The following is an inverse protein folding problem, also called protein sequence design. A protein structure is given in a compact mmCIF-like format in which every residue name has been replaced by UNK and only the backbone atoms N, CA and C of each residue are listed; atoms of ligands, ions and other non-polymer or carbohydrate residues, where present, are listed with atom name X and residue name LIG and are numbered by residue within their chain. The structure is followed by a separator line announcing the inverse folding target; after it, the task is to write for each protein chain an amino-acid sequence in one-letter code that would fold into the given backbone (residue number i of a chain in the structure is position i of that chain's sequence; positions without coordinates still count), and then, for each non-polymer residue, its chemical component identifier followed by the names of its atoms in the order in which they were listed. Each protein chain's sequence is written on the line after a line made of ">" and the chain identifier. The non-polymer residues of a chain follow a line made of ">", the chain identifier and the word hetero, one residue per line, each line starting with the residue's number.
data_IF_133760136654
#
_entry.id   IF_133760136654
#
_cell.length_a   1.000
_cell.length_b   1.000
_cell.length_c   1.000
_cell.angle_alpha   90.00
_cell.angle_beta   90.00
_cell.angle_gamma   90.00
#
_symmetry.space_group_name_H-M   'P 1'
#
loop_
_entity.id
_entity.type
_entity.pdbx_description
1 polymer ?
#
# COMPACT_ATOMS: atom_id res chain seq x y z
N UNK A 1 -10.85 -2.62 18.75
CA UNK A 1 -10.67 -1.07 18.48
C UNK A 1 -9.82 -1.32 17.76
N UNK A 2 -9.52 -0.59 16.35
CA UNK A 2 -8.07 -0.69 15.76
C UNK A 2 -7.48 0.01 16.12
N UNK A 3 -6.37 -0.48 16.63
CA UNK A 3 -5.40 0.77 17.18
C UNK A 3 -4.59 1.79 15.80
N UNK A 4 -4.82 2.94 16.29
CA UNK A 4 -4.25 4.05 15.10
C UNK A 4 -2.68 3.83 15.55
N UNK A 5 -2.48 3.37 13.93
CA UNK A 5 -0.81 2.82 14.04
C UNK A 5 -0.65 4.59 13.83
N UNK A 6 0.33 4.47 14.96
CA UNK A 6 0.95 6.27 15.63
C UNK A 6 2.05 6.96 14.23
N UNK A 7 1.32 8.06 14.16
CA UNK A 7 1.31 8.94 13.36
C UNK A 7 2.99 9.09 12.92
N UNK A 8 3.28 8.77 11.35
CA UNK A 8 4.92 8.64 11.27
C UNK A 8 5.72 7.81 11.60
N UNK A 9 4.99 6.63 12.02
CA UNK A 9 5.78 5.40 11.53
C UNK A 9 6.32 5.45 9.79
N UNK A 10 8.03 5.35 9.72
CA UNK A 10 8.32 5.46 8.47
C UNK A 10 8.84 3.82 8.23
N UNK A 11 8.23 3.31 7.11
CA UNK A 11 8.20 1.99 6.80
C UNK A 11 9.12 1.72 6.00
N UNK A 12 9.01 2.09 4.63
CA UNK A 12 10.19 2.37 3.72
C UNK A 12 12.05 2.73 3.98
N UNK A 13 11.71 3.81 4.95
CA UNK A 13 13.51 4.38 5.34
C UNK A 13 13.80 2.82 6.02
N UNK A 14 13.01 2.41 6.59
CA UNK A 14 13.81 0.71 7.48
C UNK A 14 14.55 -0.01 6.26
N UNK A 15 13.57 -0.42 5.16
CA UNK A 15 13.61 -1.26 4.11
C UNK A 15 15.13 -1.27 3.33
N UNK A 16 14.60 0.28 3.22
CA UNK A 16 15.66 1.14 2.46
C UNK A 16 17.28 0.94 2.89
N UNK A 17 16.86 1.13 3.83
CA UNK A 17 18.82 0.84 5.27
C UNK A 17 18.66 -0.75 5.01
N UNK A 18 18.29 -1.27 4.77
CA UNK A 18 18.62 -2.93 5.02
C UNK A 18 19.15 -3.62 3.43
N UNK A 19 18.71 -2.39 2.05
CA UNK A 19 19.25 -2.88 0.86
C UNK A 19 20.54 -1.89 0.65
N UNK A 20 20.63 -0.62 1.18
CA UNK A 20 22.18 -0.13 1.41
C UNK A 20 23.01 -0.77 1.85
N UNK A 21 22.74 -1.93 3.33
CA UNK A 21 23.54 -2.94 3.41
C UNK A 21 23.73 -3.76 2.53
N UNK A 22 22.83 -4.26 1.78
CA UNK A 22 22.98 -5.60 0.96
C UNK A 22 23.90 -5.04 -0.09
N UNK A 23 23.98 -3.93 -0.26
CA UNK A 23 24.92 -3.25 -1.43
C UNK A 23 26.46 -3.13 -0.62
N UNK A 24 26.69 -2.88 0.01
CA UNK A 24 27.75 -1.91 0.95
C UNK A 24 28.39 -3.27 1.25
N UNK A 25 27.72 -4.47 1.36
CA UNK A 25 28.39 -5.84 2.04
C UNK A 25 28.70 -6.83 0.56
N UNK A 26 28.19 -6.38 -0.90
CA UNK A 26 28.13 -7.44 -1.87
C UNK A 26 29.20 -7.81 -2.36
N UNK A 27 30.33 -7.46 -2.08
CA UNK A 27 31.94 -8.25 -1.97
C UNK A 27 32.50 -9.21 -1.18
N UNK A 28 32.15 -9.05 0.08
CA UNK A 28 32.68 -9.54 1.06
C UNK A 28 31.93 -10.93 1.19
N UNK A 29 33.16 -12.02 1.15
CA UNK A 29 32.30 -13.26 1.62
C UNK A 29 33.18 -13.50 2.86
N UNK A 30 33.20 -13.08 3.72
CA UNK A 30 33.45 -12.98 5.30
C UNK A 30 32.14 -13.66 6.12
N UNK A 31 32.27 -14.31 6.84
CA UNK A 31 31.50 -15.12 7.62
C UNK A 31 30.87 -14.22 8.51
N UNK A 32 31.76 -13.01 9.07
CA UNK A 32 30.76 -11.50 9.34
C UNK A 32 29.59 -10.84 8.61
N UNK A 33 30.57 -10.68 7.61
CA UNK A 33 29.52 -9.64 6.47
C UNK A 33 28.08 -10.61 6.36
N UNK A 34 28.45 -11.50 6.36
CA UNK A 34 27.07 -12.64 5.87
C UNK A 34 25.75 -12.53 7.02
N UNK A 35 27.08 -13.31 8.69
CA UNK A 35 26.23 -12.81 9.69
C UNK A 35 25.64 -11.15 9.71
N UNK A 36 26.17 -9.92 9.25
CA UNK A 36 25.71 -8.92 9.09
C UNK A 36 24.39 -8.42 8.30
N UNK A 37 24.71 -9.40 7.29
CA UNK A 37 23.33 -9.03 5.62
C UNK A 37 22.07 -9.52 7.04
N UNK A 38 22.34 -10.71 7.46
CA UNK A 38 20.93 -11.29 7.77
C UNK A 38 20.76 -10.48 9.74
N UNK A 39 21.49 -10.24 9.67
CA UNK A 39 21.20 -8.92 11.22
C UNK A 39 20.47 -7.30 10.65
N UNK A 40 21.15 -6.90 9.50
CA UNK A 40 20.15 -6.18 8.80
C UNK A 40 18.64 -6.68 8.13
N UNK A 41 18.63 -7.22 7.51
CA UNK A 41 17.29 -8.25 7.63
C UNK A 41 15.95 -8.37 8.64
N UNK A 42 16.67 -9.01 9.51
CA UNK A 42 16.01 -9.19 10.79
C UNK A 42 15.59 -8.04 11.42
N UNK A 43 16.49 -7.29 11.45
CA UNK A 43 16.14 -6.05 12.47
C UNK A 43 15.61 -4.54 11.62
N UNK A 44 15.43 -4.50 10.62
CA UNK A 44 15.15 -3.25 9.67
C UNK A 44 13.91 -4.14 8.33
N UNK A 45 14.34 -4.97 7.50
CA UNK A 45 13.40 -5.44 6.72
C UNK A 45 12.08 -6.13 7.12
N UNK A 46 12.33 -6.65 8.14
CA UNK A 46 11.44 -8.10 8.19
C UNK A 46 10.13 -7.30 9.68
N UNK A 47 10.58 -6.08 10.22
CA UNK A 47 9.82 -5.68 11.34
C UNK A 47 8.89 -4.63 10.08
N UNK A 48 9.59 -3.92 9.11
CA UNK A 48 8.58 -3.04 8.18
C UNK A 48 7.87 -4.00 7.43
N UNK A 49 8.34 -5.11 7.05
CA UNK A 49 7.12 -5.92 6.61
C UNK A 49 6.04 -6.28 7.18
N UNK A 50 6.43 -6.58 8.14
CA UNK A 50 5.36 -7.02 9.43
C UNK A 50 4.30 -5.95 9.22
N UNK A 51 4.93 -4.32 9.71
CA UNK A 51 3.93 -3.14 9.36
C UNK A 51 3.12 -3.40 7.84
N UNK A 52 3.93 -3.76 6.83
CA UNK A 52 2.66 -3.26 5.56
C UNK A 52 1.98 -4.48 5.56
N UNK A 53 2.11 -5.68 6.06
CA UNK A 53 1.00 -7.08 6.72
C UNK A 53 0.10 -6.48 7.31
N UNK A 54 0.07 -5.50 8.47
CA UNK A 54 -0.69 -4.66 9.65
C UNK A 54 -1.46 -3.73 8.53
N UNK A 55 -0.93 -3.31 7.76
CA UNK A 55 -1.57 -2.32 6.88
C UNK A 55 -2.73 -3.05 5.84
N UNK A 56 -2.06 -4.20 4.83
CA UNK A 56 -3.08 -4.86 4.39
C UNK A 56 -3.81 -4.85 4.99
N UNK A 57 -4.06 -6.12 6.09
CA UNK A 57 -5.16 -6.54 7.12
C UNK A 57 -5.92 -5.22 7.43
N UNK A 58 -5.72 -4.26 7.62
CA UNK A 58 -6.61 -2.78 8.22
C UNK A 58 -7.27 -2.65 7.35
N UNK A 59 -6.40 -2.02 5.44
CA UNK A 59 -7.38 -2.21 4.41
C UNK A 59 -8.18 -3.18 4.15
N UNK A 60 -8.19 -4.57 4.11
CA UNK A 60 -8.90 -5.11 3.59
C UNK A 60 -10.46 -5.17 4.71
N UNK A 61 -9.96 -5.36 5.74
CA UNK A 61 -11.49 -4.99 6.96
C UNK A 61 -11.77 -3.58 6.64
N UNK A 62 -11.25 -2.43 6.29
CA UNK A 62 -12.05 -1.10 6.26
C UNK A 62 -12.60 -1.12 4.99
N UNK A 63 -11.85 -1.72 3.83
CA UNK A 63 -12.73 -2.06 2.25
C UNK A 63 -13.96 -2.78 2.75
N UNK A 64 -14.00 -4.00 3.23
CA UNK A 64 -14.50 -5.00 3.66
C UNK A 64 -15.90 -4.42 4.39
N UNK A 65 -15.71 -3.47 5.43
CA UNK A 65 -16.71 -2.97 6.10
C UNK A 65 -18.00 -1.83 5.21
N UNK A 66 -16.82 -1.30 4.69
CA UNK A 66 -18.09 -0.41 3.94
C UNK A 66 -18.63 -0.66 2.80
N UNK A 67 -17.87 -1.98 2.18
CA UNK A 67 -18.77 -2.44 1.50
C UNK A 67 -19.51 -3.14 2.06
N UNK A 68 -19.42 -3.85 2.83
CA UNK A 68 -21.14 -4.37 3.90
C UNK A 68 -22.12 -3.26 3.74
N UNK A 69 -21.60 -1.69 4.23
CA UNK A 69 -22.67 -1.15 4.36
C UNK A 69 -23.04 -0.29 2.90
N UNK A 70 -22.30 -0.54 2.41
CA UNK A 70 -23.20 0.43 0.95
C UNK A 70 -23.96 -0.36 -0.09
N UNK A 71 -23.40 -1.78 0.05
CA UNK A 71 -24.28 -2.66 -0.35
C UNK A 71 -25.62 -3.13 -0.19
N UNK A 72 -26.03 -2.22 1.50
CA UNK A 72 -27.39 -1.93 1.95
C UNK A 72 -28.06 -0.92 1.78
N UNK A 73 -27.51 0.51 0.88
CA UNK A 73 -27.30 1.38 0.79
C UNK A 73 -28.14 1.72 2.10
N UNK A 74 -27.21 1.46 3.03
CA UNK A 74 -27.36 1.95 4.34
C UNK A 74 -26.59 3.35 4.48
N UNK A 75 -26.75 4.90 4.78
CA UNK A 75 -26.19 5.87 4.99
C UNK A 75 -24.80 5.60 6.26
N UNK A 76 -23.34 5.60 6.11
CA UNK A 76 -22.45 5.38 7.02
C UNK A 76 -22.52 6.51 7.78
N UNK A 77 -22.33 6.08 9.28
CA UNK A 77 -22.25 7.11 10.29
C UNK A 77 -21.24 8.14 9.96
N UNK A 78 -21.34 9.35 10.23
CA UNK A 78 -20.23 10.59 10.06
C UNK A 78 -18.77 10.05 10.75
N UNK A 79 -18.76 9.30 11.83
CA UNK A 79 -17.30 9.10 12.37
C UNK A 79 -17.13 8.01 11.30
N UNK A 80 -17.60 7.13 11.17
CA UNK A 80 -16.85 6.15 9.91
C UNK A 80 -16.33 6.86 8.86
N UNK A 81 -16.79 7.21 8.03
CA UNK A 81 -16.94 8.45 7.30
C UNK A 81 -15.67 9.20 7.78
N UNK A 82 -15.13 10.13 8.64
CA UNK A 82 -14.16 10.62 9.74
C UNK A 82 -13.06 9.51 9.38
N UNK A 83 -13.14 8.30 10.01
CA UNK A 83 -11.95 7.29 10.17
C UNK A 83 -11.53 6.88 8.83
N UNK A 84 -12.35 6.90 7.60
CA UNK A 84 -12.01 6.58 6.24
C UNK A 84 -11.05 7.77 5.88
N UNK A 85 -11.27 9.04 5.94
CA UNK A 85 -10.66 10.24 5.64
C UNK A 85 -9.38 10.05 6.43
N UNK A 86 -9.45 9.75 7.74
CA UNK A 86 -8.11 9.35 8.07
C UNK A 86 -6.93 8.32 7.53
N UNK A 87 -7.48 7.36 7.39
CA UNK A 87 -7.21 6.59 6.51
C UNK A 87 -6.35 7.17 5.00
N UNK A 88 -7.32 7.53 4.37
CA UNK A 88 -7.09 8.04 3.03
C UNK A 88 -5.90 9.15 3.33
N UNK A 89 -5.21 9.85 4.37
CA UNK A 89 -4.71 10.54 4.80
C UNK A 89 -3.03 10.19 5.39
N UNK A 90 -3.41 8.86 5.91
CA UNK A 90 -2.31 8.20 6.37
C UNK A 90 -1.15 7.31 4.97
N UNK A 91 -2.34 7.10 4.29
CA UNK A 91 -2.17 6.16 2.94
C UNK A 91 -1.32 7.19 1.82
N UNK A 92 -1.63 8.40 2.10
CA UNK A 92 -1.50 9.21 1.21
C UNK A 92 0.68 9.75 1.39
N UNK A 93 0.79 9.83 3.08
CA UNK A 93 2.51 9.27 3.15
C UNK A 93 2.74 8.36 2.87
N UNK A 94 2.30 7.17 3.07
CA UNK A 94 3.21 5.95 2.52
C UNK A 94 3.24 5.89 1.07
N UNK A 95 1.94 6.25 0.39
CA UNK A 95 2.53 6.61 -1.20
C UNK A 95 3.45 7.55 -1.47
N UNK A 96 3.80 8.68 -0.86
CA UNK A 96 4.82 9.58 -0.44
C UNK A 96 6.74 8.89 -0.36
N UNK A 97 5.84 8.21 0.86
CA UNK A 97 7.33 7.27 1.15
C UNK A 97 7.64 6.25 0.52
N UNK A 98 6.64 5.89 -0.44
CA UNK A 98 6.58 4.61 -1.12
C UNK A 98 7.59 5.06 -2.40
N UNK A 99 7.19 6.34 -3.02
CA UNK A 99 7.70 6.89 -3.98
C UNK A 99 9.73 6.97 -4.06
N UNK A 100 9.82 7.63 -2.44
CA UNK A 100 11.05 8.23 -2.29
C UNK A 100 11.76 7.07 -2.83
N UNK A 101 11.43 5.69 -1.56
CA UNK A 101 11.78 4.26 -1.23
C UNK A 101 12.10 3.54 -3.09
N UNK A 102 10.87 3.76 -3.89
CA UNK A 102 10.85 3.25 -5.18
C UNK A 102 12.19 3.98 -6.21
N UNK A 103 12.01 5.03 -6.00
CA UNK A 103 13.37 6.39 -6.96
C UNK A 103 14.66 5.46 -6.30
N UNK A 104 14.54 5.59 -4.97
CA UNK A 104 16.29 5.61 -4.62
C UNK A 104 16.69 4.15 -4.80
N UNK A 105 15.55 2.95 -4.52
CA UNK A 105 16.12 1.93 -4.76
C UNK A 105 16.20 1.53 -6.39
N UNK A 106 15.24 1.97 -7.04
CA UNK A 106 15.70 2.43 -8.87
C UNK A 106 17.21 2.89 -9.06
N UNK A 107 17.68 3.59 -8.09
CA UNK A 107 19.03 4.01 -8.55
C UNK A 107 20.03 2.91 -7.92
N UNK A 108 19.95 2.18 -6.71
CA UNK A 108 20.58 1.52 -6.20
C UNK A 108 20.88 0.08 -6.70
N UNK A 109 19.77 -0.38 -7.53
CA UNK A 109 19.68 -1.45 -8.14
C UNK A 109 20.45 -1.30 -9.81
N UNK A 110 20.87 -0.21 -9.99
CA UNK A 110 21.96 0.02 -11.57
C UNK A 110 23.48 0.09 -11.18
N UNK A 111 23.50 -0.05 -9.44
CA UNK A 111 24.75 0.08 -9.26
C UNK A 111 25.36 -1.89 -8.49
N UNK A 112 24.13 -2.17 -8.38
CA UNK A 112 24.28 -3.63 -8.15
C UNK A 112 24.71 -4.78 -8.78
N UNK A 113 25.86 -5.57 -8.55
CA UNK A 113 26.66 -6.33 -9.63
C UNK A 113 26.39 -7.91 -9.66
N UNK A 114 25.42 -8.05 -8.89
CA UNK A 114 24.54 -9.53 -8.52
C UNK A 114 23.28 -9.50 -9.10
N UNK A 115 23.23 -10.20 -10.07
CA UNK A 115 21.97 -10.45 -10.82
C UNK A 115 20.65 -10.57 -10.22
N UNK A 116 20.69 -11.65 -9.56
CA UNK A 116 19.92 -12.12 -8.59
C UNK A 116 19.31 -11.38 -7.34
N UNK A 117 20.32 -10.48 -6.87
CA UNK A 117 20.12 -9.64 -5.52
C UNK A 117 19.53 -8.06 -6.34
N UNK A 118 19.64 -8.08 -7.96
CA UNK A 118 19.08 -7.14 -8.22
C UNK A 118 17.77 -7.39 -8.50
N UNK A 119 17.45 -8.67 -8.92
CA UNK A 119 16.06 -9.04 -9.83
C UNK A 119 15.00 -9.16 -8.35
N UNK A 120 16.12 -9.94 -7.01
CA UNK A 120 14.74 -9.87 -5.87
C UNK A 120 14.52 -8.22 -5.27
N UNK A 121 15.01 -7.47 -5.45
CA UNK A 121 15.02 -5.67 -5.36
C UNK A 121 14.03 -5.15 -5.87
N UNK A 122 14.16 -5.49 -7.44
CA UNK A 122 13.31 -4.91 -8.15
C UNK A 122 12.34 -5.37 -8.08
N UNK A 123 11.92 -6.98 -8.23
CA UNK A 123 10.81 -7.03 -8.16
C UNK A 123 9.67 -6.99 -7.00
N UNK A 124 10.86 -6.52 -5.54
CA UNK A 124 10.23 -6.39 -4.51
C UNK A 124 9.02 -5.09 -4.85
N UNK A 125 9.87 -4.28 -4.93
CA UNK A 125 10.06 -2.51 -5.29
C UNK A 125 8.47 -2.65 -6.45
N UNK A 126 8.54 -3.42 -7.31
CA UNK A 126 7.66 -3.16 -8.72
C UNK A 126 5.97 -3.70 -7.74
N UNK A 127 6.30 -5.12 -7.30
CA UNK A 127 5.16 -5.29 -6.16
C UNK A 127 4.77 -4.50 -5.20
N UNK A 128 5.41 -3.59 -4.19
CA UNK A 128 4.61 -2.98 -3.73
C UNK A 128 4.23 -1.49 -4.18
N UNK A 129 4.77 -1.23 -5.77
CA UNK A 129 4.26 0.17 -6.16
C UNK A 129 3.01 -0.19 -7.03
N UNK A 130 2.77 -1.70 -7.18
CA UNK A 130 1.90 -2.51 -7.90
C UNK A 130 0.27 -2.54 -6.61
N UNK A 131 0.64 -2.89 -5.19
CA UNK A 131 -0.44 -2.72 -4.53
C UNK A 131 -0.81 -1.88 -3.84
N UNK A 132 -0.04 -0.49 -4.09
CA UNK A 132 -0.75 0.94 -3.60
C UNK A 132 -1.44 1.34 -4.70
N UNK A 133 -1.35 1.13 -5.45
CA UNK A 133 -1.92 2.06 -6.84
C UNK A 133 -3.52 0.98 -7.26
N UNK A 134 -3.42 0.20 -6.39
CA UNK A 134 -5.08 -0.54 -6.44
C UNK A 134 -6.41 0.69 -6.36
N UNK A 135 -5.66 1.84 -5.53
CA UNK A 135 -6.85 2.83 -5.00
C UNK A 135 -6.74 4.22 -5.93
N UNK A 136 -5.80 3.90 -6.88
CA UNK A 136 -5.33 5.15 -7.68
C UNK A 136 -6.32 4.81 -8.90
N UNK A 137 -6.56 5.87 -9.68
CA UNK A 137 -7.52 5.51 -10.85
C UNK A 137 -6.64 5.39 -12.16
N UNK A 138 -6.63 4.68 -13.01
CA UNK A 138 -5.87 3.99 -13.62
C UNK A 138 -5.09 5.13 -14.94
N UNK A 139 -3.94 5.13 -14.97
CA UNK A 139 -3.30 5.92 -15.50
C UNK A 139 -3.00 7.32 -15.32
N UNK A 140 -2.66 7.65 -14.23
CA UNK A 140 -2.17 8.56 -13.01
C UNK A 140 -1.20 8.13 -11.74
N UNK A 141 0.16 8.64 -12.05
CA UNK A 141 0.98 8.00 -10.89
C UNK A 141 1.39 8.87 -10.18
N UNK A 142 0.15 10.34 -10.52
CA UNK A 142 0.50 11.76 -9.82
C UNK A 142 -0.90 12.43 -8.81
N UNK A 143 -2.18 11.93 -8.50
CA UNK A 143 -3.02 12.58 -8.16
C UNK A 143 -3.55 11.81 -7.06
N UNK A 144 -3.06 12.28 -5.84
CA UNK A 144 -4.06 12.08 -4.94
C UNK A 144 -4.92 13.49 -5.02
N UNK A 145 -6.53 12.74 -5.37
CA UNK A 145 -7.01 12.03 -3.87
C UNK A 145 -7.03 10.77 -4.91
N UNK A 146 -7.00 9.54 -4.50
CA UNK A 146 -7.27 8.46 -4.55
C UNK A 146 -8.91 8.40 -5.21
N UNK A 147 -9.14 7.17 -5.76
CA UNK A 147 -10.33 7.05 -6.15
C UNK A 147 -11.68 6.88 -4.93
N UNK A 148 -11.07 5.77 -4.09
CA UNK A 148 -11.78 5.81 -2.63
C UNK A 148 -12.32 7.20 -1.66
N UNK A 149 -10.80 7.96 -2.17
CA UNK A 149 -10.76 8.85 -1.02
C UNK A 149 -12.06 10.75 -1.68
N UNK A 150 -11.93 10.58 -2.99
CA UNK A 150 -12.86 11.28 -4.13
C UNK A 150 -14.22 11.17 -3.48
N UNK A 151 -14.50 9.74 -3.50
CA UNK A 151 -15.94 9.11 -3.10
C UNK A 151 -16.34 9.27 -1.88
N UNK A 152 -15.47 9.23 -0.83
CA UNK A 152 -15.52 9.10 0.74
C UNK A 152 -16.24 11.15 0.60
N UNK A 153 -15.35 12.07 0.19
CA UNK A 153 -15.18 13.18 0.22
C UNK A 153 -16.78 14.00 -0.44
N UNK A 154 -16.72 13.49 -1.38
CA UNK A 154 -18.42 13.52 -2.30
C UNK A 154 -19.35 12.81 -1.32
N UNK A 155 -19.13 11.58 -0.76
CA UNK A 155 -20.11 10.69 0.04
C UNK A 155 -20.59 11.44 0.96
N UNK A 156 -19.69 12.15 2.01
CA UNK A 156 -19.56 13.13 3.84
C UNK A 156 -20.45 14.04 3.04
N UNK A 157 -20.17 14.76 1.86
CA UNK A 157 -20.52 16.28 1.20
C UNK A 157 -22.03 15.91 1.37
N UNK A 158 -22.53 14.78 0.74
CA UNK A 158 -23.93 14.24 0.32
C UNK A 158 -24.70 14.48 1.83
N UNK A 159 -24.32 13.42 2.88
CA UNK A 159 -24.92 13.26 3.75
C UNK A 159 -24.75 15.32 5.18
N UNK A 160 -23.95 15.14 4.97
CA UNK A 160 -23.56 16.40 6.02
C UNK A 160 -24.96 17.60 5.25
N UNK A 161 -25.23 17.92 4.51
CA UNK A 161 -26.56 18.31 3.49
C UNK A 161 -27.64 18.13 3.53
N UNK A 162 -27.55 17.21 4.12
CA UNK A 162 -29.07 16.14 4.36
C UNK A 162 -29.16 15.18 3.34
N UNK A 163 -28.54 15.76 1.93
CA UNK A 163 -28.91 14.71 0.63
C UNK A 163 -28.34 13.23 1.17
N UNK A 164 -29.68 12.57 0.52
CA UNK A 164 -29.20 10.87 0.27
C UNK A 164 -27.98 10.86 -0.86
N UNK A 165 -26.54 10.29 0.06
CA UNK A 165 -25.66 10.32 -0.97
C UNK A 165 -25.32 9.24 -1.95
N UNK A 166 -26.85 8.11 -2.12
CA UNK A 166 -26.65 7.35 -2.92
C UNK A 166 -27.74 8.00 -4.30
N UNK A 167 -28.00 9.09 -4.06
CA UNK A 167 -29.09 9.72 -5.06
C UNK A 167 -28.20 10.96 -5.95
N UNK A 168 -26.71 11.06 -5.36
CA UNK A 168 -25.84 11.68 -5.90
C UNK A 168 -25.53 11.64 -7.35
N UNK A 169 -24.65 12.13 -8.05
CA UNK A 169 -23.93 12.23 -9.04
C UNK A 169 -22.39 12.16 -8.82
N UNK A 170 -21.70 11.22 -8.68
CA UNK A 170 -19.89 11.22 -8.06
C UNK A 170 -19.38 11.69 -9.50
N UNK A 171 -18.39 12.80 -8.99
CA UNK A 171 -17.48 13.27 -10.25
C UNK A 171 -16.48 12.27 -10.06
N UNK A 172 -16.03 12.27 -11.32
CA UNK A 172 -14.44 10.90 -11.96
C UNK A 172 -15.01 9.02 -12.00
N UNK A 173 -16.32 9.26 -11.68
CA UNK A 173 -17.16 8.00 -12.24
C UNK A 173 -18.44 8.13 -12.88
N UNK A 174 -17.21 8.52 -14.40
CA UNK A 174 -17.69 8.66 -15.94
C UNK A 174 -19.25 7.31 -16.21
N UNK A 175 -19.72 6.97 -15.68
CA UNK A 175 -20.90 5.68 -15.63
C UNK A 175 -22.38 5.98 -15.60
N UNK A 176 -23.03 5.70 -16.20
CA UNK A 176 -24.68 5.26 -16.39
C UNK A 176 -25.05 5.31 -14.74
N UNK A 177 -24.61 4.30 -13.93
CA UNK A 177 -24.72 3.85 -12.56
C UNK A 177 -23.61 4.28 -12.05
N UNK A 178 -23.08 5.40 -11.46
CA UNK A 178 -22.41 5.70 -10.37
C UNK A 178 -22.21 4.64 -9.63
N UNK A 179 -23.65 4.26 -8.79
CA UNK A 179 -23.46 3.86 -7.48
C UNK A 179 -23.08 2.39 -7.50
N UNK A 180 -23.71 1.41 -8.58
CA UNK A 180 -23.23 0.30 -8.75
C UNK A 180 -22.03 -0.34 -9.43
N UNK A 181 -21.53 0.84 -10.42
CA UNK A 181 -20.36 1.25 -10.40
C UNK A 181 -18.76 1.29 -9.48
N UNK A 182 -19.34 2.18 -8.31
CA UNK A 182 -18.92 2.45 -7.15
C UNK A 182 -18.43 1.19 -6.26
N UNK A 183 -19.70 0.29 -6.22
CA UNK A 183 -20.34 -0.93 -5.15
C UNK A 183 -19.15 -2.25 -5.86
N UNK A 184 -19.40 -2.04 -7.16
CA UNK A 184 -18.31 -3.13 -8.12
C UNK A 184 -16.70 -2.79 -7.94
N UNK A 185 -16.28 -1.37 -7.75
CA UNK A 185 -15.21 -1.09 -7.84
C UNK A 185 -14.39 -1.29 -6.44
N UNK A 186 -15.58 -1.19 -5.30
CA UNK A 186 -14.62 -1.57 -3.64
C UNK A 186 -14.99 -2.93 -3.83
N UNK A 187 -15.89 -3.93 -4.08
CA UNK A 187 -15.92 -5.25 -4.28
C UNK A 187 -14.55 -5.79 -5.06
N UNK A 188 -14.46 -5.34 -5.53
CA UNK A 188 -13.43 -5.85 -6.82
C UNK A 188 -11.89 -5.45 -6.15
N UNK A 189 -12.17 -4.34 -5.38
CA UNK A 189 -10.48 -4.18 -4.60
C UNK A 189 -10.24 -4.94 -3.59
N UNK A 190 -11.35 -5.14 -2.85
CA UNK A 190 -11.11 -6.53 -1.31
C UNK A 190 -11.32 -7.45 -1.94
N UNK A 191 -11.76 -7.73 -2.78
CA UNK A 191 -11.99 -9.92 -3.10
C UNK A 191 -10.79 -9.99 -3.90
N UNK A 192 -10.67 -9.36 -5.11
CA UNK A 192 -9.49 -9.89 -5.71
C UNK A 192 -7.82 -9.05 -5.87
N UNK A 193 -8.06 -7.86 -6.13
CA UNK A 193 -7.35 -6.47 -6.42
C UNK A 193 -6.21 -6.40 -5.13
N UNK A 194 -6.33 -6.45 -4.25
CA UNK A 194 -5.64 -6.02 -3.21
C UNK A 194 -5.08 -7.23 -2.85
N UNK A 195 -5.61 -8.44 -2.53
CA UNK A 195 -5.25 -9.81 -2.16
C UNK A 195 -4.48 -10.34 -3.66
N UNK A 196 -4.40 -10.16 -4.37
CA UNK A 196 -3.69 -10.95 -5.67
C UNK A 196 -2.61 -10.00 -5.50
N UNK A 197 -2.49 -8.58 -5.50
CA UNK A 197 -1.25 -7.97 -5.17
C UNK A 197 -0.64 -7.94 -4.43
N UNK A 198 -1.58 -8.34 -3.19
CA UNK A 198 -0.55 -8.61 -1.65
C UNK A 198 0.29 -10.03 -1.63
N UNK A 199 -0.24 -10.88 -2.79
CA UNK A 199 0.46 -12.29 -2.91
C UNK A 199 1.70 -12.61 -3.57
N UNK A 200 1.60 -11.09 -4.91
CA UNK A 200 2.77 -10.58 -5.79
C UNK A 200 3.99 -10.12 -4.71
N UNK A 201 3.39 -9.20 -3.51
CA UNK A 201 4.22 -8.98 -2.82
C UNK A 201 4.94 -10.00 -1.61
N UNK A 202 4.14 -10.55 -0.78
CA UNK A 202 4.89 -11.94 -0.30
C UNK A 202 5.63 -12.83 -1.49
N UNK A 203 5.30 -12.70 -2.44
CA UNK A 203 6.13 -13.97 -3.46
C UNK A 203 7.38 -13.14 -3.26
N UNK A 204 7.41 -11.78 -3.62
CA UNK A 204 8.55 -11.46 -3.98
C UNK A 204 9.46 -10.77 -2.39
N UNK A 205 8.85 -10.83 -1.27
CA UNK A 205 9.70 -11.04 -0.49
C UNK A 205 10.21 -12.06 -0.05
N UNK A 206 10.05 -13.38 -0.66
CA UNK A 206 10.20 -14.71 -0.18
C UNK A 206 11.71 -14.40 -0.93
N UNK A 207 12.08 -14.07 -2.42
CA UNK A 207 12.89 -13.64 -2.89
C UNK A 207 14.24 -12.93 -2.27
N UNK A 208 13.51 -11.69 -1.40
CA UNK A 208 14.57 -10.95 -0.93
C UNK A 208 14.88 -11.77 0.22
N UNK A 209 14.03 -12.28 1.10
CA UNK A 209 14.84 -13.05 2.11
C UNK A 209 16.08 -14.46 1.58
N UNK A 210 15.37 -15.26 0.49
CA UNK A 210 16.36 -15.71 -0.11
C UNK A 210 17.90 -15.43 0.21
N UNK A 211 18.26 -14.22 -0.33
CA UNK A 211 18.96 -13.49 -0.98
C UNK A 211 19.85 -13.05 -0.21
N UNK A 212 18.96 -12.13 1.00
CA UNK A 212 19.83 -11.93 2.53
C UNK A 212 20.27 -13.35 3.47
N UNK A 213 20.25 -14.44 3.24
CA UNK A 213 20.17 -15.72 3.85
C UNK A 213 21.45 -16.21 2.85
N UNK A 214 21.85 -16.60 1.83
CA UNK A 214 23.38 -16.63 0.77
C UNK A 214 24.31 -16.21 1.59
#
# INVERSE_FOLDING_TARGET
>A
MVEPASSSSVIFGPMLRAFTWLYDTWRSKSREALEERRRAYSQHFEPAYKRLETIHTNYLTSFHKFYDLCRKFETPPLDLLHQFQQFGMEYATWREDLRNFSMVTRELVKSFRRPDEKEAIEAFREAVVDYFNVSIPSREFHHWPSWFTDFIRDFETHVREGRSPWDAEYRGIEAKDPKGTFIMRLRAAYESELPAKWSAVAAAKAKVQAVFNK
#
